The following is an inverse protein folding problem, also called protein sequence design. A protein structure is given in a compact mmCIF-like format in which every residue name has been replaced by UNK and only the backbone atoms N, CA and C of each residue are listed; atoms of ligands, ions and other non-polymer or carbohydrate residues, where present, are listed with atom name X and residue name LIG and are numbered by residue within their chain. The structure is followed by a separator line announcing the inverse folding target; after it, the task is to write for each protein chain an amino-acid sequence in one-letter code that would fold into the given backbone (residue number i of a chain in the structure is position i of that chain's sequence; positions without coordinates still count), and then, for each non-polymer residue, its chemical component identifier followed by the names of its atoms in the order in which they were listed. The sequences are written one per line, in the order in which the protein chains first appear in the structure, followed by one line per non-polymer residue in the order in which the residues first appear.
data_IF_881742850594
#
_entry.id   IF_881742850594
#
_cell.length_a   1.000
_cell.length_b   1.000
_cell.length_c   1.000
_cell.angle_alpha   90.00
_cell.angle_beta   90.00
_cell.angle_gamma   90.00
#
_symmetry.space_group_name_H-M   'P 1'
#
loop_
_entity.id
_entity.type
_entity.pdbx_description
1 polymer ?
#
# COMPACT_ATOMS: atom_id res chain seq x y z
N UNK A 1 -7.84 3.86 2.48
CA UNK A 1 -7.44 2.73 1.50
C UNK A 1 -7.58 3.00 -0.04
N UNK A 2 -9.45 3.34 0.22
CA UNK A 2 -9.81 3.40 -1.61
C UNK A 2 -8.93 4.27 -2.48
N UNK A 3 -8.20 5.02 -2.30
CA UNK A 3 -7.14 5.95 -2.83
C UNK A 3 -6.49 4.81 -3.58
N UNK A 4 -5.93 4.16 -2.47
CA UNK A 4 -4.31 3.79 -2.31
C UNK A 4 -4.63 2.62 -3.91
N UNK A 5 -5.82 1.84 -3.52
CA UNK A 5 -6.06 0.52 -4.24
C UNK A 5 -6.43 1.00 -5.85
N UNK A 6 -7.24 2.16 -6.06
CA UNK A 6 -7.94 2.98 -7.35
C UNK A 6 -5.83 3.83 -7.88
N UNK A 7 -5.44 3.74 -7.22
CA UNK A 7 -3.99 4.23 -7.88
C UNK A 7 -2.81 3.32 -8.04
N UNK A 8 -3.49 1.73 -7.85
CA UNK A 8 -2.74 0.77 -8.34
C UNK A 8 -3.26 0.13 -9.74
N UNK A 9 -5.15 0.06 -9.71
CA UNK A 9 -5.88 -0.25 -10.77
C UNK A 9 -5.36 0.49 -11.99
N UNK A 10 -5.59 2.20 -11.77
CA UNK A 10 -4.99 2.98 -12.80
C UNK A 10 -3.30 2.86 -13.01
N UNK A 11 -2.51 2.68 -12.37
CA UNK A 11 -0.99 1.97 -12.71
C UNK A 11 -0.78 1.04 -13.79
N UNK A 12 -1.37 -0.44 -13.01
CA UNK A 12 -1.94 -1.29 -14.29
C UNK A 12 -2.47 -1.13 -15.72
N UNK A 13 -3.56 -0.30 -15.54
CA UNK A 13 -4.01 0.05 -16.74
C UNK A 13 -3.04 1.01 -17.57
N UNK A 14 -2.15 1.79 -16.77
CA UNK A 14 -1.01 2.59 -17.41
C UNK A 14 0.04 1.75 -17.93
N UNK A 15 0.25 0.59 -17.38
CA UNK A 15 1.27 0.21 -17.95
C UNK A 15 0.83 -0.43 -19.27
N UNK A 16 -0.58 -1.24 -19.39
CA UNK A 16 -0.88 -1.95 -20.16
C UNK A 16 -1.01 -1.04 -21.58
N UNK A 17 -1.28 -0.08 -21.64
CA UNK A 17 -1.25 1.27 -22.80
C UNK A 17 0.42 1.59 -22.39
N UNK A 18 1.35 1.23 -22.79
CA UNK A 18 2.79 1.50 -23.16
C UNK A 18 3.18 2.46 -22.53
N UNK A 19 2.84 3.09 -21.19
CA UNK A 19 2.75 4.56 -20.55
C UNK A 19 3.52 4.19 -19.05
N UNK A 20 4.47 3.17 -19.38
CA UNK A 20 5.18 2.91 -17.96
C UNK A 20 5.88 3.54 -16.85
N UNK A 21 6.38 4.86 -17.50
CA UNK A 21 6.87 5.83 -16.58
C UNK A 21 5.63 6.54 -15.72
N UNK A 22 4.29 6.97 -16.26
CA UNK A 22 3.22 6.98 -15.67
C UNK A 22 2.89 5.77 -14.27
N UNK A 23 2.95 4.94 -14.83
CA UNK A 23 2.35 3.90 -14.14
C UNK A 23 3.38 3.70 -12.77
N UNK A 24 4.75 4.10 -13.06
CA UNK A 24 5.71 4.12 -12.00
C UNK A 24 5.35 5.56 -11.29
N UNK A 25 5.15 6.67 -11.70
CA UNK A 25 4.79 7.36 -10.72
C UNK A 25 3.89 7.14 -9.84
N UNK A 26 2.55 6.39 -10.74
CA UNK A 26 1.34 6.28 -9.92
C UNK A 26 1.86 5.13 -8.48
N UNK A 27 2.95 4.58 -8.59
CA UNK A 27 2.67 3.24 -7.66
C UNK A 27 3.61 3.90 -6.58
N UNK A 28 4.27 5.07 -6.92
CA UNK A 28 4.57 5.84 -6.28
C UNK A 28 3.59 6.81 -5.28
N UNK A 29 2.88 7.11 -5.64
CA UNK A 29 1.72 8.09 -5.41
C UNK A 29 0.80 6.79 -4.27
N UNK A 30 0.84 5.71 -4.89
CA UNK A 30 -0.10 4.91 -3.95
C UNK A 30 1.19 4.76 -2.05
N UNK A 31 2.37 4.61 -2.78
CA UNK A 31 2.61 4.37 -1.28
C UNK A 31 2.54 5.27 -0.55
N UNK A 32 2.75 6.41 -1.34
CA UNK A 32 2.71 8.21 -0.11
C UNK A 32 1.33 7.76 0.33
N UNK A 33 0.38 7.65 -0.38
CA UNK A 33 -1.44 7.82 0.58
C UNK A 33 -1.28 6.47 1.19
N UNK A 34 -0.58 5.22 1.28
CA UNK A 34 -0.27 4.43 2.51
C UNK A 34 0.21 4.93 3.61
N UNK A 35 1.26 5.46 3.29
CA UNK A 35 2.27 6.09 4.47
C UNK A 35 0.97 6.79 4.77
N UNK A 36 0.37 7.46 4.52
CA UNK A 36 -0.65 9.05 5.29
C UNK A 36 -1.56 8.03 6.03
N UNK A 37 -2.02 6.81 5.50
CA UNK A 37 -3.35 5.73 5.81
C UNK A 37 -2.08 5.02 7.07
N UNK A 38 -1.10 4.70 6.96
CA UNK A 38 -0.04 4.25 8.37
C UNK A 38 -0.30 5.23 9.15
N UNK A 39 0.45 5.91 9.23
CA UNK A 39 0.11 7.62 9.92
C UNK A 39 -1.00 7.41 10.76
N UNK A 40 -2.15 8.07 9.91
CA UNK A 40 -3.28 7.70 10.97
C UNK A 40 -4.25 6.40 11.64
N UNK A 41 -3.64 5.58 11.20
CA UNK A 41 -3.70 3.83 11.44
C UNK A 41 -3.13 3.84 13.13
N UNK A 42 -1.69 3.99 12.67
CA UNK A 42 -0.96 4.36 14.31
C UNK A 42 -1.36 5.13 15.63
N UNK A 43 -2.10 6.51 14.91
CA UNK A 43 -2.85 7.08 15.93
C UNK A 43 -4.06 6.27 16.14
N UNK A 44 -4.86 6.02 15.62
CA UNK A 44 -6.54 5.85 15.88
C UNK A 44 -6.61 4.26 15.93
N UNK A 45 -6.04 3.66 16.13
CA UNK A 45 -6.08 2.29 15.88
C UNK A 45 -6.79 1.84 17.62
N UNK A 46 -5.70 2.58 18.84
CA UNK A 46 -6.03 2.11 19.88
C UNK A 46 -8.02 2.42 20.38
N UNK A 47 -8.26 3.81 19.87
CA UNK A 47 -9.26 4.23 19.77
C UNK A 47 -10.42 3.68 18.69
N UNK A 48 -9.95 3.13 18.13
CA UNK A 48 -11.06 2.46 16.88
C UNK A 48 -11.63 1.27 17.88
N UNK A 49 -10.11 0.43 18.46
CA UNK A 49 -10.57 -1.04 18.88
C UNK A 49 -11.29 -0.78 20.11
N UNK A 50 -11.33 0.82 20.59
CA UNK A 50 -12.24 0.48 22.42
C UNK A 50 -13.24 0.38 22.44
N UNK A 51 -14.34 -0.12 21.36
CA UNK A 51 -15.67 -0.13 21.40
C UNK A 51 -15.63 -1.71 21.33
N UNK A 52 -14.74 -2.13 20.73
CA UNK A 52 -14.92 -3.60 20.32
C UNK A 52 -14.46 -4.81 22.02
N UNK A 53 -13.77 -4.28 22.45
CA UNK A 53 -13.31 -4.97 23.63
C UNK A 53 -13.21 -6.26 23.25
N UNK A 54 -11.55 -6.21 22.30
CA UNK A 54 -10.98 -6.76 22.43
C UNK A 54 -9.68 -7.53 23.49
N UNK A 55 -8.94 -8.77 23.00
CA UNK A 55 -8.22 -8.89 23.73
C UNK A 55 -8.19 -8.78 25.40
N UNK A 56 -9.17 -8.91 26.10
CA UNK A 56 -9.51 -8.92 27.46
C UNK A 56 -9.77 -7.68 28.12
N UNK A 57 -9.92 -5.98 27.41
CA UNK A 57 -9.95 -5.13 27.71
C UNK A 57 -11.43 -4.99 27.68
N UNK A 58 -12.15 -3.98 28.34
CA UNK A 58 -13.55 -3.98 28.29
C UNK A 58 -14.07 -2.97 27.24
N UNK A 59 -15.26 -2.82 26.44
CA UNK A 59 -15.72 -2.24 25.55
C UNK A 59 -16.17 -0.87 26.14
N UNK A 60 -15.37 -0.02 25.92
CA UNK A 60 -15.36 1.63 26.08
C UNK A 60 -15.71 2.06 24.94
N UNK A 61 -16.61 3.21 24.96
CA UNK A 61 -16.69 4.45 23.62
C UNK A 61 -15.11 4.62 22.85
N UNK A 62 -15.52 4.89 21.83
CA UNK A 62 -14.11 5.61 21.23
C UNK A 62 -13.28 7.46 21.40
N UNK A 63 -12.78 7.51 22.13
CA UNK A 63 -12.18 9.04 22.33
C UNK A 63 -11.75 9.50 21.15
N UNK A 64 -11.08 10.99 21.17
CA UNK A 64 -10.62 11.68 20.09
C UNK A 64 -9.37 11.06 19.79
N UNK A 65 -9.19 11.33 18.63
CA UNK A 65 -8.34 10.71 17.54
C UNK A 65 -7.34 12.02 17.80
N UNK A 66 -6.00 12.38 18.05
CA UNK A 66 -5.38 13.32 17.50
C UNK A 66 -4.65 13.04 16.45
N UNK A 67 -4.65 14.15 15.34
CA UNK A 67 -4.45 13.76 14.05
C UNK A 67 -2.11 14.03 13.90
N UNK A 68 -1.54 13.17 13.49
CA UNK A 68 -0.09 13.17 13.31
C UNK A 68 0.14 15.07 12.57
N UNK A 69 1.70 15.13 13.58
CA UNK A 69 1.85 16.79 13.13
C UNK A 69 1.77 16.68 11.45
N UNK A 70 2.64 15.25 11.09
CA UNK A 70 3.08 15.14 9.56
C UNK A 70 1.97 14.95 8.72
N UNK A 71 0.33 15.04 8.86
CA UNK A 71 -0.76 15.39 8.17
C UNK A 71 -1.33 16.52 8.34
N UNK A 72 -1.01 16.95 9.79
CA UNK A 72 -1.62 18.41 10.03
C UNK A 72 -0.85 20.09 9.74
N UNK A 73 0.23 19.68 8.78
CA UNK A 73 0.83 20.78 8.41
C UNK A 73 1.23 20.38 7.07
N UNK A 74 0.85 21.52 6.86
CA UNK A 74 1.22 21.59 4.86
C UNK A 74 2.76 21.70 4.52
N UNK A 75 3.39 21.17 5.35
CA UNK A 75 4.83 20.60 5.02
C UNK A 75 4.64 19.22 4.39
N UNK A 76 5.19 19.61 2.54
CA UNK A 76 5.56 18.08 2.05
C UNK A 76 6.36 17.32 2.45
N UNK A 77 6.85 15.87 3.77
CA UNK A 77 7.45 15.65 3.86
C UNK A 77 7.65 14.11 2.68
N UNK A 78 7.46 13.93 1.58
CA UNK A 78 7.27 12.86 0.62
C UNK A 78 8.29 11.91 1.58
N UNK A 79 9.76 12.51 1.03
CA UNK A 79 10.63 10.94 1.50
C UNK A 79 10.25 10.48 2.86
N UNK A 80 9.78 11.57 3.98
CA UNK A 80 9.11 10.98 5.23
C UNK A 80 8.18 9.77 4.68
N UNK A 81 7.36 10.32 4.32
CA UNK A 81 5.90 9.50 3.81
C UNK A 81 6.77 7.69 3.29
N UNK A 82 7.27 7.98 2.21
CA UNK A 82 8.35 6.86 1.30
C UNK A 82 8.98 6.07 2.26
N UNK A 83 9.49 7.03 3.70
CA UNK A 83 10.27 5.98 4.37
C UNK A 83 9.19 5.04 5.27
N UNK A 84 8.11 5.76 5.45
CA UNK A 84 7.50 5.28 6.43
C UNK A 84 6.80 3.80 5.66
N UNK A 85 6.36 4.04 4.14
CA UNK A 85 5.49 2.89 3.72
C UNK A 85 6.60 1.68 3.26
N UNK A 86 8.24 2.03 2.56
CA UNK A 86 8.94 1.16 2.79
C UNK A 86 9.43 0.28 4.11
N UNK A 87 9.55 1.20 5.19
CA UNK A 87 9.44 0.18 6.50
C UNK A 87 8.62 -0.84 6.78
N UNK A 88 7.75 -0.39 6.65
CA UNK A 88 6.12 -1.22 6.58
C UNK A 88 6.05 -2.14 5.33
N UNK A 89 6.94 -2.13 4.31
CA UNK A 89 7.02 -3.27 3.06
C UNK A 89 8.34 -3.88 3.69
N UNK A 90 9.13 -3.30 4.44
CA UNK A 90 10.22 -4.16 4.83
C UNK A 90 10.03 -6.01 5.58
N UNK A 91 8.53 -5.52 6.09
CA UNK A 91 8.32 -6.54 6.89
C UNK A 91 7.72 -7.78 6.11
N UNK A 92 7.39 -7.63 5.12
CA UNK A 92 6.45 -8.56 3.88
C UNK A 92 7.21 -10.04 3.40
N UNK A 93 8.53 -9.83 3.31
CA UNK A 93 9.08 -10.72 2.76
C UNK A 93 9.16 -11.91 3.72
N UNK A 94 9.03 -11.78 4.96
CA UNK A 94 8.92 -12.65 6.05
C UNK A 94 8.17 -13.05 5.90
N UNK A 95 6.76 -12.42 5.85
CA UNK A 95 4.99 -12.53 5.48
C UNK A 95 4.71 -14.17 4.38
N UNK A 96 5.32 -13.03 3.32
CA UNK A 96 5.08 -14.00 2.11
C UNK A 96 6.27 -15.09 1.60
N UNK A 97 7.08 -15.37 2.30
CA UNK A 97 8.05 -16.18 1.92
C UNK A 97 8.91 -16.68 3.59
N UNK A 98 8.88 -18.05 3.35
CA UNK A 98 8.91 -18.92 4.70
C UNK A 98 10.31 -19.03 5.02
N UNK A 99 10.80 -18.79 4.00
CA UNK A 99 12.50 -18.74 3.54
C UNK A 99 12.84 -17.24 4.33
N UNK A 100 12.12 -16.50 4.26
CA UNK A 100 12.53 -14.94 4.63
C UNK A 100 12.35 -14.79 5.92
N UNK A 101 11.30 -15.59 6.35
CA UNK A 101 10.67 -15.19 8.06
C UNK A 101 11.71 -14.48 9.25
N UNK A 102 13.01 -14.57 9.12
CA UNK A 102 14.44 -14.23 9.59
C UNK A 102 14.40 -12.70 9.58
N UNK A 103 13.89 -11.95 8.19
CA UNK A 103 14.39 -10.81 7.86
C UNK A 103 12.54 -9.63 8.31
N UNK A 104 11.50 -10.31 9.36
CA UNK A 104 10.70 -9.97 10.18
C UNK A 104 11.54 -9.50 11.24
N UNK A 105 12.61 -10.05 11.97
CA UNK A 105 13.24 -9.28 13.22
C UNK A 105 14.41 -8.66 12.86
N UNK A 106 14.54 -8.49 11.60
CA UNK A 106 15.82 -7.68 11.43
C UNK A 106 15.75 -6.26 11.11
N UNK A 107 16.20 -5.44 12.10
CA UNK A 107 16.07 -3.88 12.03
C UNK A 107 16.33 -3.25 10.55
N UNK A 108 15.54 -2.77 10.06
CA UNK A 108 15.48 -2.21 9.44
C UNK A 108 16.85 -1.00 8.82
N UNK A 109 17.27 -0.86 7.19
CA UNK A 109 18.42 -0.03 7.72
C UNK A 109 18.10 1.68 7.22
N UNK A 110 17.70 2.51 8.03
CA UNK A 110 17.07 3.23 8.04
C UNK A 110 17.79 4.57 7.07
N UNK A 111 19.39 4.61 6.60
CA UNK A 111 20.10 5.02 5.58
C UNK A 111 19.44 4.64 4.39
N UNK A 112 19.09 3.11 4.27
CA UNK A 112 18.79 2.73 3.04
C UNK A 112 17.56 3.17 2.39
N UNK A 113 16.62 3.45 3.61
CA UNK A 113 15.18 4.01 3.50
C UNK A 113 15.28 5.54 2.81
N UNK A 114 16.07 6.47 3.83
CA UNK A 114 16.01 7.74 3.32
C UNK A 114 16.69 8.14 1.84
N UNK A 115 17.06 6.83 1.50
CA UNK A 115 18.20 7.06 0.42
C UNK A 115 17.04 6.57 -0.85
N UNK A 116 16.37 5.21 -0.77
CA UNK A 116 15.01 4.23 -1.26
C UNK A 116 14.44 5.70 -1.40
N UNK A 117 13.26 6.41 -0.36
CA UNK A 117 12.82 7.61 -0.34
C UNK A 117 13.23 8.47 -1.36
N UNK A 118 13.91 9.05 -1.09
CA UNK A 118 14.75 10.10 -2.32
C UNK A 118 14.32 9.44 -3.71
N UNK A 119 15.05 8.65 -4.21
CA UNK A 119 15.15 8.29 -5.30
C UNK A 119 13.62 7.76 -5.85
N UNK A 120 12.58 7.26 -4.92
CA UNK A 120 11.22 7.19 -5.52
C UNK A 120 10.32 8.15 -5.69
N UNK A 121 11.02 9.51 -5.07
CA UNK A 121 10.45 10.92 -5.52
C UNK A 121 10.60 11.56 -6.72
N UNK A 122 12.25 11.09 -7.18
CA UNK A 122 12.34 11.39 -8.03
C UNK A 122 11.73 10.42 -9.54
N UNK A 123 11.63 9.32 -8.92
CA UNK A 123 11.15 8.09 -10.28
C UNK A 123 9.68 8.76 -10.44
N UNK A 124 9.29 9.06 -9.26
CA UNK A 124 7.52 10.09 -9.48
C UNK A 124 7.65 10.93 -10.24
N UNK A 125 8.47 11.66 -10.18
CA UNK A 125 8.70 13.26 -11.28
C UNK A 125 9.23 13.07 -12.69
N UNK A 126 9.75 12.35 -12.62
CA UNK A 126 10.52 11.82 -14.16
C UNK A 126 9.21 10.85 -14.73
N UNK A 127 7.96 10.31 -13.76
CA UNK A 127 7.05 9.48 -14.77
C UNK A 127 5.56 10.64 -14.95
N UNK A 128 5.84 11.94 -14.24
CA UNK A 128 4.80 13.27 -14.31
C UNK A 128 5.17 14.14 -15.64
N UNK A 129 6.45 14.37 -15.23
CA UNK A 129 6.85 15.34 -16.18
C UNK A 129 7.90 15.31 -17.16
N UNK A 130 8.30 15.85 -18.73
CA UNK A 130 8.93 16.23 -19.13
C UNK A 130 10.32 17.25 -18.82
N UNK A 131 11.44 16.69 -18.72
CA UNK A 131 12.51 17.74 -17.92
C UNK A 131 13.28 17.74 -19.20
N UNK A 132 14.69 18.39 -18.53
CA UNK A 132 15.81 19.20 -19.45
C UNK A 132 17.26 18.24 -18.73
N UNK A 133 17.55 17.69 -19.07
CA UNK A 133 19.01 16.91 -18.82
C UNK A 133 20.12 17.63 -20.11
N UNK A 134 20.59 19.11 -19.54
CA UNK A 134 21.67 19.85 -20.43
C UNK A 134 20.65 19.88 -21.85
N UNK A 135 21.26 18.96 -22.91
CA UNK A 135 20.94 19.35 -24.06
C UNK A 135 19.92 18.42 -24.77
N UNK A 136 19.63 17.15 -23.68
CA UNK A 136 18.60 16.15 -24.01
C UNK A 136 17.29 16.52 -23.38
N UNK A 137 16.29 16.10 -23.39
CA UNK A 137 14.92 16.00 -23.27
C UNK A 137 14.46 14.59 -23.12
N UNK A 138 14.26 14.64 -21.45
CA UNK A 138 13.59 13.14 -20.53
C UNK A 138 12.14 13.46 -20.87
N UNK A 139 11.44 12.17 -21.11
CA UNK A 139 9.83 12.29 -20.81
C UNK A 139 9.38 11.19 -20.14
N UNK A 140 8.47 11.13 -19.48
CA UNK A 140 7.40 9.78 -19.31
C UNK A 140 7.74 8.53 -19.77
N UNK A 141 7.54 8.49 -21.11
CA UNK A 141 7.37 7.33 -22.63
C UNK A 141 8.85 7.38 -23.16
N UNK A 142 10.18 7.83 -22.51
CA UNK A 142 11.18 7.13 -22.41
C UNK A 142 12.13 6.67 -21.38
N UNK A 143 10.59 6.31 -19.58
CA UNK A 143 11.30 5.61 -19.46
C UNK A 143 10.57 3.91 -19.40
N UNK A 144 11.73 2.68 -19.46
CA UNK A 144 11.73 1.62 -19.72
C UNK A 144 11.19 0.80 -19.13
N UNK A 145 9.65 0.10 -19.67
CA UNK A 145 9.17 -0.69 -18.86
C UNK A 145 9.18 -1.82 -18.41
N UNK A 146 10.73 -1.57 -17.75
CA UNK A 146 11.28 -3.15 -17.22
C UNK A 146 11.00 -2.66 -15.77
N UNK A 147 10.47 -3.95 -15.10
CA UNK A 147 10.14 -4.33 -14.25
C UNK A 147 8.83 -3.84 -13.44
N UNK A 148 7.88 -2.93 -14.21
CA UNK A 148 7.32 -2.26 -13.31
C UNK A 148 5.62 -3.10 -12.93
N UNK A 149 5.66 -4.29 -13.65
CA UNK A 149 4.39 -5.28 -13.45
C UNK A 149 5.18 -5.86 -12.10
N UNK A 150 6.54 -6.19 -11.99
CA UNK A 150 7.07 -6.66 -10.52
C UNK A 150 7.08 -5.64 -9.53
N UNK A 151 7.03 -4.28 -9.84
CA UNK A 151 6.37 -2.63 -8.88
C UNK A 151 5.24 -2.77 -8.67
N UNK A 152 4.34 -2.56 -9.60
CA UNK A 152 2.78 -3.07 -9.25
C UNK A 152 2.35 -4.21 -8.29
N UNK A 153 2.70 -5.15 -8.66
CA UNK A 153 2.63 -6.10 -7.55
C UNK A 153 3.02 -6.63 -6.25
N UNK A 154 4.27 -5.78 -5.95
CA UNK A 154 5.30 -5.93 -4.64
C UNK A 154 4.49 -4.58 -4.26
N UNK A 155 3.80 -3.45 -4.89
CA UNK A 155 2.75 -2.05 -4.03
C UNK A 155 1.60 -2.96 -3.64
N UNK A 156 0.71 -3.31 -4.70
CA UNK A 156 -0.13 -4.39 -4.27
C UNK A 156 -0.15 -5.20 -3.03
N UNK A 157 0.54 -6.13 -3.17
CA UNK A 157 1.17 -6.86 -1.54
C UNK A 157 0.64 -6.15 -0.28
N UNK A 158 1.72 -5.12 -0.66
CA UNK A 158 2.07 -4.05 0.57
C UNK A 158 0.46 -3.67 1.05
N UNK A 159 -0.16 -3.10 0.07
CA UNK A 159 -1.51 -2.52 0.52
C UNK A 159 -2.52 -3.68 0.81
N UNK A 160 -2.75 -4.51 0.22
CA UNK A 160 -2.83 -6.00 1.00
C UNK A 160 -2.48 -6.78 2.43
N UNK A 161 -1.24 -6.32 2.81
CA UNK A 161 -1.11 -6.40 4.28
C UNK A 161 -1.63 -5.60 5.39
N UNK A 162 -1.84 -4.31 4.91
CA UNK A 162 -2.62 -3.49 5.61
C UNK A 162 -4.30 -3.45 5.66
N UNK A 163 -4.64 -3.85 4.85
CA UNK A 163 -6.02 -4.62 5.05
C UNK A 163 -6.11 -5.80 5.29
N UNK A 164 -5.51 -6.54 5.26
CA UNK A 164 -5.00 -8.04 6.50
C UNK A 164 -5.06 -7.16 7.59
N UNK A 165 -4.02 -6.32 8.22
CA UNK A 165 -4.10 -5.97 9.52
C UNK A 165 -5.06 -5.40 9.87
N UNK A 166 -5.40 -4.81 9.27
CA UNK A 166 -7.09 -3.79 9.93
C UNK A 166 -7.94 -4.52 10.30
N UNK A 167 -8.41 -5.91 9.43
CA UNK A 167 -9.36 -6.73 8.98
C UNK A 167 -9.03 -8.07 10.41
N UNK A 168 -7.69 -7.83 10.49
CA UNK A 168 -7.39 -8.93 11.98
C UNK A 168 -7.69 -8.11 13.09
N UNK A 169 -7.40 -6.86 13.49
CA UNK A 169 -7.52 -5.66 14.52
C UNK A 169 -8.97 -6.09 14.82
N UNK A 170 -9.72 -6.39 14.03
CA UNK A 170 -11.16 -6.21 14.38
C UNK A 170 -12.28 -8.13 14.30
N UNK A 171 -11.22 -9.10 13.80
CA UNK A 171 -11.61 -10.32 13.29
C UNK A 171 -12.36 -10.68 14.94
N UNK A 172 -11.89 -11.15 15.91
CA UNK A 172 -12.42 -11.61 17.35
C UNK A 172 -13.67 -10.16 18.19
N UNK A 173 -14.07 -9.42 17.00
CA UNK A 173 -15.06 -8.94 18.02
C UNK A 173 -16.10 -9.53 18.35
N UNK A 174 -17.09 -9.27 19.34
CA UNK A 174 -18.12 -10.01 20.56
C UNK A 174 -19.01 -9.94 19.33
N UNK A 175 -19.11 -8.72 18.92
CA UNK A 175 -20.47 -7.73 18.24
C UNK A 175 -19.78 -7.50 16.79
N UNK A 176 -20.46 -8.21 15.77
CA UNK A 176 -20.42 -7.88 14.56
C UNK A 176 -21.02 -6.69 13.76
N UNK A 177 -22.08 -5.72 14.88
CA UNK A 177 -22.21 -4.35 14.00
C UNK A 177 -21.36 -3.67 14.25
N UNK A 178 -20.42 -3.74 15.33
CA UNK A 178 -19.20 -3.04 15.34
C UNK A 178 -17.59 -2.51 14.63
N UNK A 179 -18.18 -3.97 12.87
CA UNK A 179 -16.43 -3.99 12.95
C UNK A 179 -16.94 -3.01 11.60
N UNK A 180 -15.88 -2.26 11.51
CA UNK A 180 -15.45 -1.03 10.28
C UNK A 180 -14.55 -1.33 9.31
N UNK A 181 -14.86 -2.65 8.80
CA UNK A 181 -13.44 -3.25 7.81
C UNK A 181 -13.63 -2.18 6.42
N UNK A 182 -12.65 -2.40 5.63
CA UNK A 182 -12.70 -2.08 4.49
C UNK A 182 -12.06 -3.46 3.70
N UNK A 183 -12.66 -4.56 4.33
CA UNK A 183 -12.42 -6.26 3.35
C UNK A 183 -13.22 -6.04 1.77
N UNK A 184 -13.56 -5.17 1.62
CA UNK A 184 -14.32 -5.27 0.11
C UNK A 184 -12.83 -4.45 -0.96
N UNK A 185 -12.45 -3.68 -0.10
CA UNK A 185 -11.07 -3.65 -1.10
C UNK A 185 -10.18 -4.67 -1.24
N UNK A 186 -10.15 -5.87 -0.19
CA UNK A 186 -9.00 -6.62 -0.36
C UNK A 186 -9.90 -7.45 -1.86
N UNK A 187 -10.85 -7.69 -2.05
CA UNK A 187 -11.26 -7.94 -3.45
C UNK A 187 -10.81 -7.36 -4.67
N UNK A 188 -10.61 -6.12 -4.55
CA UNK A 188 -10.01 -4.86 -5.72
C UNK A 188 -8.55 -4.71 -5.98
N UNK A 189 -7.92 -4.79 -4.68
CA UNK A 189 -6.21 -5.04 -4.78
C UNK A 189 -5.63 -6.81 -5.16
N UNK A 190 -7.02 -7.85 -5.07
CA UNK A 190 -6.25 -9.34 -5.64
C UNK A 190 -5.86 -9.39 -6.81
N UNK A 191 -6.09 -9.06 -7.46
CA UNK A 191 -5.76 -8.96 -9.17
C UNK A 191 -4.49 -8.56 -9.43
N UNK A 192 -3.95 -7.89 -8.48
CA UNK A 192 -2.97 -7.11 -9.02
C UNK A 192 -1.80 -7.81 -7.91
N UNK A 193 -1.94 -8.24 -6.68
CA UNK A 193 -1.30 -8.55 -4.96
C UNK A 193 -1.10 -9.78 -5.93
N UNK A 194 -1.94 -11.08 -6.47
CA UNK A 194 -2.15 -12.87 -6.70
C UNK A 194 -2.68 -12.78 -8.09
N UNK A 195 -2.28 -12.62 -9.36
CA UNK A 195 -2.62 -12.37 -9.93
C UNK A 195 -3.50 -13.70 -11.23
N UNK A 196 -2.60 -15.00 -10.39
CA UNK A 196 -2.85 -16.42 -10.37
C UNK A 196 -3.83 -16.71 -9.36
N UNK A 197 -3.85 -16.60 -8.20
CA UNK A 197 -4.68 -16.49 -7.48
C UNK A 197 -6.17 -16.48 -7.63
N UNK A 198 -5.91 -15.31 -7.94
CA UNK A 198 -7.29 -14.43 -8.49
C UNK A 198 -8.02 -15.09 -9.81
N UNK A 199 -7.51 -15.54 -10.82
CA UNK A 199 -7.87 -15.99 -11.96
C UNK A 199 -7.90 -17.25 -11.73
N UNK A 200 -7.40 -17.71 -10.72
CA UNK A 200 -8.23 -19.27 -10.30
C UNK A 200 -9.08 -19.57 -9.83
N UNK A 201 -9.76 -18.47 -9.18
CA UNK A 201 -10.75 -18.23 -8.32
C UNK A 201 -12.08 -17.87 -9.34
N UNK A 202 -11.85 -17.07 -10.02
CA UNK A 202 -12.72 -16.31 -11.04
C UNK A 202 -12.70 -17.48 -11.67
N UNK A 203 -11.94 -18.50 -12.59
CA UNK A 203 -12.88 -19.25 -12.99
C UNK A 203 -12.71 -21.02 -12.66
N UNK A 204 -12.95 -21.14 -11.45
CA UNK A 204 -13.71 -21.79 -10.51
C UNK A 204 -15.45 -21.49 -10.63
N UNK A 205 -15.13 -20.54 -10.01
CA UNK A 205 -16.58 -19.72 -9.55
C UNK A 205 -17.69 -19.38 -11.45
N UNK A 206 -16.56 -19.03 -12.30
CA UNK A 206 -17.90 -18.47 -13.81
C UNK A 206 -17.94 -20.14 -14.03
N UNK A 207 -17.53 -21.02 -13.86
CA UNK A 207 -17.83 -22.54 -14.23
C UNK A 207 -19.17 -23.04 -13.46
N UNK A 208 -19.41 -22.64 -12.52
CA UNK A 208 -20.30 -23.14 -11.24
C UNK A 208 -21.78 -22.08 -11.84
N UNK A 209 -21.65 -21.23 -12.78
CA UNK A 209 -22.94 -20.48 -12.68
C UNK A 209 -23.77 -20.73 -14.45
N UNK A 210 -23.17 -21.48 -14.80
CA UNK A 210 -23.80 -22.79 -15.99
C UNK A 210 -24.51 -23.45 -16.26
N UNK A 211 -24.57 -24.51 -14.87
CA UNK A 211 -25.68 -25.28 -14.39
C UNK A 211 -26.91 -25.04 -13.89
#
# INVERSE_FOLDING_TARGET
MANTVALIEDAALLASHDSPGRAQALIVLAMEELAKARWLYAAAEYEWTAPLGLYGLESRPAGDVVVPEGLSSTRRPHSEKLQVAEQFASGLAGFWSLDRRMEYYERADLETFAATAKQRNLDKQAGFYVDRDGESITSPLAIAADDIANAIRRTAKVVQMHLIEDHTRQQDAPDASLIDSAEDLHWAVMPYSDPELFANFVAQHSADGDE
#
